data_IF_007772228437
#
_entry.id   IF_007772228437
#
_cell.length_a   1.000
_cell.length_b   1.000
_cell.length_c   1.000
_cell.angle_alpha   90.00
_cell.angle_beta   90.00
_cell.angle_gamma   90.00
#
_symmetry.space_group_name_H-M   'P 1'
#
loop_
_entity.id
_entity.type
_entity.pdbx_description
1 polymer ?
#
# COMPACT_ATOMS: atom_id res chain seq x y z
N UNK A 1 71.77 125.38 31.28
CA UNK A 1 73.29 125.83 31.55
C UNK A 1 72.86 127.32 32.06
N UNK A 2 72.21 127.82 33.05
CA UNK A 2 72.88 128.40 34.26
C UNK A 2 73.48 129.83 34.10
N UNK A 3 72.69 130.90 35.00
CA UNK A 3 73.03 131.70 35.17
C UNK A 3 74.78 132.52 35.47
N UNK A 4 74.76 134.00 35.50
CA UNK A 4 75.51 134.76 36.42
C UNK A 4 75.48 136.53 35.85
N UNK A 5 74.90 137.01 35.99
CA UNK A 5 74.96 138.17 37.36
C UNK A 5 76.11 138.93 37.09
N UNK A 6 76.45 140.23 36.46
CA UNK A 6 76.00 141.82 37.66
C UNK A 6 76.85 142.26 37.83
N UNK A 7 78.03 143.50 37.18
CA UNK A 7 77.40 144.48 37.95
C UNK A 7 78.33 145.67 37.45
N UNK A 8 77.66 147.02 36.92
CA UNK A 8 77.63 148.09 38.01
C UNK A 8 79.81 148.63 37.83
N UNK A 9 79.91 149.65 37.33
CA UNK A 9 80.03 150.93 38.26
C UNK A 9 80.65 152.28 36.99
N UNK A 10 80.61 153.55 37.80
CA UNK A 10 79.93 154.70 37.74
C UNK A 10 81.52 155.71 38.41
N UNK A 11 81.75 156.38 37.64
CA UNK A 11 82.90 157.32 37.63
C UNK A 11 83.34 158.15 37.13
N UNK A 12 82.39 159.33 37.83
CA UNK A 12 82.71 160.97 37.39
C UNK A 12 83.78 161.56 38.49
N UNK A 13 84.40 162.81 37.58
CA UNK A 13 85.51 163.72 37.93
C UNK A 13 85.63 164.48 37.03
N UNK A 14 86.58 166.08 37.11
CA UNK A 14 85.87 167.16 37.57
C UNK A 14 87.24 168.01 37.54
N UNK A 15 86.65 169.24 37.05
CA UNK A 15 87.31 170.50 36.87
C UNK A 15 88.66 170.96 37.70
N UNK A 16 89.81 171.17 37.35
CA UNK A 16 90.82 171.92 38.03
C UNK A 16 91.37 173.20 37.48
N UNK A 17 91.15 174.27 38.08
CA UNK A 17 91.88 176.10 37.82
C UNK A 17 93.63 175.73 37.74
N UNK A 18 94.23 176.88 36.81
CA UNK A 18 94.07 178.03 37.01
C UNK A 18 95.88 178.71 36.98
N UNK A 19 95.67 179.99 36.53
CA UNK A 19 97.03 180.97 36.61
C UNK A 19 98.41 180.74 36.55
N UNK A 20 99.15 181.26 35.76
CA UNK A 20 99.32 182.80 35.85
C UNK A 20 100.73 183.16 34.84
N UNK A 21 100.28 184.74 34.37
CA UNK A 21 101.17 185.20 33.33
C UNK A 21 102.67 185.75 33.74
N UNK A 22 103.81 185.80 32.83
CA UNK A 22 104.93 185.88 33.03
C UNK A 22 105.18 187.53 32.55
N UNK A 23 105.64 188.64 33.19
CA UNK A 23 105.82 189.64 32.70
C UNK A 23 106.71 190.42 31.59
N UNK A 24 106.19 191.59 31.30
CA UNK A 24 107.25 191.78 30.22
C UNK A 24 107.73 193.51 30.61
N UNK A 25 108.80 192.67 30.68
CA UNK A 25 110.48 193.95 30.89
C UNK A 25 110.42 194.81 29.70
N UNK A 26 110.58 196.10 30.21
CA UNK A 26 110.72 197.34 29.33
C UNK A 26 111.71 198.08 29.93
N UNK A 27 112.82 197.72 28.95
CA UNK A 27 113.94 199.26 28.91
C UNK A 27 114.29 199.57 28.22
N UNK A 28 114.31 200.76 27.97
CA UNK A 28 115.20 202.17 27.74
C UNK A 28 115.56 201.92 26.37
N UNK A 29 114.98 203.03 25.41
CA UNK A 29 115.38 204.11 24.83
C UNK A 29 117.03 203.88 24.04
N UNK A 30 116.79 203.59 22.63
CA UNK A 30 117.19 204.42 21.50
C UNK A 30 116.71 205.07 20.72
N UNK A 31 117.16 206.31 20.34
CA UNK A 31 116.64 207.23 19.11
C UNK A 31 115.82 206.28 17.77
N UNK A 32 114.85 206.55 17.63
CA UNK A 32 113.78 206.03 16.48
C UNK A 32 114.36 206.64 15.23
N UNK A 33 114.75 206.57 14.56
CA UNK A 33 114.69 207.38 13.41
C UNK A 33 113.35 207.09 12.55
N UNK A 34 113.22 207.94 11.76
CA UNK A 34 111.58 208.04 11.06
C UNK A 34 111.85 206.74 10.03
N UNK A 35 112.62 205.81 9.82
CA UNK A 35 112.89 204.26 8.96
C UNK A 35 112.32 203.45 9.69
N UNK A 36 112.51 203.48 11.24
CA UNK A 36 112.27 202.42 11.93
C UNK A 36 110.58 202.40 12.42
N UNK A 37 109.73 203.54 12.48
CA UNK A 37 108.90 203.64 12.87
C UNK A 37 107.88 203.57 11.57
N UNK A 38 108.54 203.62 10.13
CA UNK A 38 107.38 202.93 8.85
C UNK A 38 107.34 201.82 9.02
N UNK A 39 108.89 201.12 9.45
CA UNK A 39 109.05 199.59 9.43
C UNK A 39 108.15 199.03 10.55
N UNK A 40 107.87 199.46 11.44
CA UNK A 40 107.05 199.07 12.70
C UNK A 40 105.58 199.08 12.14
N UNK A 41 104.86 200.16 11.36
CA UNK A 41 104.08 200.32 10.78
C UNK A 41 103.45 198.90 9.54
N UNK A 42 104.56 198.82 8.75
CA UNK A 42 104.39 198.11 7.97
C UNK A 42 104.38 196.38 8.40
N UNK A 43 104.95 196.02 9.54
CA UNK A 43 105.41 195.23 10.48
C UNK A 43 103.72 194.64 10.92
N UNK A 44 103.06 195.57 11.85
CA UNK A 44 101.73 196.03 12.45
C UNK A 44 100.86 195.68 11.21
N UNK A 45 101.05 196.10 9.62
CA UNK A 45 99.96 195.64 8.93
C UNK A 45 99.83 194.44 7.97
N UNK A 46 101.66 193.80 8.35
CA UNK A 46 102.15 192.08 7.91
C UNK A 46 101.11 191.54 9.03
N UNK A 47 101.27 191.83 10.27
CA UNK A 47 100.33 190.64 11.13
C UNK A 47 99.40 190.88 11.70
N UNK A 48 98.24 192.15 10.81
CA UNK A 48 96.89 192.01 10.75
C UNK A 48 96.54 191.01 9.48
N UNK A 49 97.34 191.06 8.44
CA UNK A 49 97.46 190.10 7.39
C UNK A 49 97.50 188.68 7.58
N UNK A 50 98.47 188.54 8.32
CA UNK A 50 98.93 187.44 9.06
C UNK A 50 97.73 186.53 10.55
N UNK A 51 97.11 187.32 10.41
CA UNK A 51 96.04 187.33 11.82
C UNK A 51 95.07 186.93 10.71
N UNK A 52 94.53 187.57 9.56
CA UNK A 52 93.37 187.04 8.72
C UNK A 52 93.04 185.85 8.27
N UNK A 53 94.56 185.90 7.85
CA UNK A 53 94.94 184.61 6.74
C UNK A 53 94.81 183.13 8.21
N UNK A 54 95.07 183.40 9.28
CA UNK A 54 95.11 182.72 10.01
C UNK A 54 93.52 182.50 10.74
N UNK A 55 92.35 183.25 10.64
CA UNK A 55 91.38 183.45 10.63
C UNK A 55 90.89 182.47 9.54
N UNK A 56 90.92 183.17 8.53
CA UNK A 56 89.99 181.85 7.38
C UNK A 56 90.55 180.50 7.28
N UNK A 57 92.49 180.74 7.71
CA UNK A 57 92.64 178.86 7.90
C UNK A 57 91.88 178.25 8.89
N UNK A 58 91.36 178.85 10.02
CA UNK A 58 90.59 178.12 10.77
C UNK A 58 89.52 177.62 10.50
N UNK A 59 88.66 178.51 10.20
CA UNK A 59 87.38 178.72 9.28
C UNK A 59 87.31 177.27 8.35
N UNK A 60 87.89 177.37 7.66
CA UNK A 60 88.11 176.30 6.54
C UNK A 60 88.94 174.61 7.02
N UNK A 61 89.34 174.64 7.93
CA UNK A 61 89.71 173.52 8.81
C UNK A 61 88.58 173.31 9.68
N UNK A 62 87.69 174.27 10.32
CA UNK A 62 86.36 173.72 10.62
C UNK A 62 85.46 173.51 9.78
N UNK A 63 85.33 174.23 8.59
CA UNK A 63 84.51 173.45 7.85
C UNK A 63 84.53 171.97 7.33
N UNK A 64 86.35 171.52 6.60
CA UNK A 64 86.61 170.52 7.03
C UNK A 64 86.22 169.64 7.50
N UNK A 65 86.44 169.76 8.77
CA UNK A 65 86.00 169.04 9.75
C UNK A 65 84.94 168.37 10.25
N UNK A 66 84.01 169.65 9.76
CA UNK A 66 82.40 168.95 10.29
C UNK A 66 81.72 168.48 8.67
N UNK A 67 82.42 168.28 7.82
CA UNK A 67 82.60 167.53 6.69
C UNK A 67 82.77 166.55 6.69
N UNK A 68 83.87 166.22 7.45
CA UNK A 68 84.95 164.67 7.84
C UNK A 68 83.94 163.97 8.68
N UNK A 69 83.29 165.00 9.56
CA UNK A 69 82.43 164.19 10.87
C UNK A 69 81.16 164.04 10.40
N UNK A 70 81.17 164.48 8.81
CA UNK A 70 79.69 163.98 8.42
C UNK A 70 80.21 162.20 7.51
N UNK A 71 80.76 162.55 7.12
CA UNK A 71 81.29 161.54 6.23
C UNK A 71 81.48 160.13 7.43
N UNK A 72 82.17 160.35 8.22
CA UNK A 72 82.41 159.90 9.27
C UNK A 72 80.97 158.86 9.90
N UNK A 73 79.96 159.69 9.72
CA UNK A 73 78.67 158.74 10.41
C UNK A 73 78.19 158.32 9.14
N UNK A 74 78.24 158.61 7.94
CA UNK A 74 77.54 158.05 6.73
C UNK A 74 78.30 156.81 6.46
N UNK A 75 79.60 156.86 6.70
CA UNK A 75 80.13 155.43 6.99
C UNK A 75 79.97 154.14 7.65
N UNK A 76 79.85 154.72 8.78
CA UNK A 76 79.38 154.04 10.29
C UNK A 76 77.66 153.53 9.42
N UNK A 77 76.90 154.45 9.10
CA UNK A 77 75.41 154.17 8.96
C UNK A 77 75.76 152.75 7.71
N UNK A 78 76.04 153.11 6.64
CA UNK A 78 76.73 152.17 5.15
C UNK A 78 77.18 150.90 6.23
N UNK A 79 77.40 150.75 7.30
CA UNK A 79 78.48 149.49 7.60
C UNK A 79 77.43 148.46 7.77
N UNK A 80 76.40 149.23 8.96
CA UNK A 80 75.39 148.81 10.11
C UNK A 80 74.13 148.56 9.07
N UNK A 81 74.06 149.02 8.02
CA UNK A 81 72.95 148.92 6.91
C UNK A 81 73.49 147.51 6.29
N UNK A 82 74.77 147.60 5.98
CA UNK A 82 75.43 145.90 5.01
C UNK A 82 75.34 144.58 6.11
N UNK A 83 75.20 144.99 7.54
CA UNK A 83 75.58 143.82 7.78
C UNK A 83 73.96 143.27 8.12
N UNK A 84 72.93 144.24 8.64
CA UNK A 84 71.57 143.86 8.75
C UNK A 84 71.27 143.10 7.64
N UNK A 85 71.39 143.49 6.29
CA UNK A 85 71.07 142.87 4.91
C UNK A 85 71.89 141.18 4.75
N UNK A 86 72.73 140.77 5.47
CA UNK A 86 73.54 139.77 5.33
C UNK A 86 72.77 139.23 6.53
N UNK A 87 72.51 139.56 7.67
CA UNK A 87 71.93 138.63 8.70
C UNK A 87 70.68 138.19 8.04
N UNK A 88 69.90 139.25 7.77
CA UNK A 88 68.16 138.92 6.70
C UNK A 88 68.29 137.97 5.66
N UNK A 89 69.18 138.27 4.64
CA UNK A 89 69.62 136.68 4.09
C UNK A 89 69.95 135.80 4.61
N UNK A 90 70.71 135.77 5.46
CA UNK A 90 71.03 133.94 5.65
C UNK A 90 70.20 133.40 6.43
N UNK A 91 69.07 134.22 7.61
CA UNK A 91 67.98 133.17 8.37
C UNK A 91 66.85 133.09 7.08
N UNK A 92 66.72 133.95 5.61
CA UNK A 92 65.85 133.35 4.79
C UNK A 92 66.48 132.36 4.09
N UNK A 93 68.06 132.33 4.00
CA UNK A 93 68.37 130.89 3.14
C UNK A 93 67.97 129.33 4.52
N UNK A 94 68.32 129.98 6.11
CA UNK A 94 67.92 129.12 6.18
C UNK A 94 66.50 128.50 6.89
N UNK A 95 65.63 129.24 6.60
CA UNK A 95 64.57 128.86 6.80
C UNK A 95 64.11 127.89 4.87
N UNK A 96 64.67 129.00 4.14
CA UNK A 96 64.25 127.91 2.90
C UNK A 96 64.91 126.49 2.90
N UNK A 97 66.29 126.04 3.53
CA UNK A 97 66.75 124.46 3.60
C UNK A 97 65.77 123.73 4.76
N UNK A 98 65.38 124.42 5.87
CA UNK A 98 64.55 124.15 6.91
C UNK A 98 62.70 123.22 6.21
N UNK A 99 62.77 124.19 5.32
CA UNK A 99 61.48 123.67 4.08
C UNK A 99 61.71 122.73 3.39
N UNK A 100 63.13 123.03 2.64
CA UNK A 100 63.20 121.52 2.08
C UNK A 100 63.57 120.42 2.55
N UNK A 101 64.23 120.30 3.70
CA UNK A 101 64.31 118.92 4.75
C UNK A 101 62.71 118.69 4.64
N UNK A 102 61.77 119.54 5.29
CA UNK A 102 60.52 118.52 5.61
C UNK A 102 59.34 118.47 4.47
N UNK A 103 59.86 119.33 3.11
CA UNK A 103 59.47 118.38 1.89
C UNK A 103 60.15 117.51 1.55
N UNK A 104 61.43 117.39 1.25
CA UNK A 104 62.01 116.04 0.69
C UNK A 104 61.60 114.62 2.29
N UNK A 105 60.77 114.43 3.64
CA UNK A 105 60.56 114.05 4.32
C UNK A 105 59.02 113.84 4.11
N UNK A 106 58.36 114.35 3.52
CA UNK A 106 56.96 114.44 3.13
C UNK A 106 56.89 113.45 1.92
N UNK A 107 58.20 113.37 0.89
CA UNK A 107 58.09 113.29 -0.13
C UNK A 107 58.33 111.49 -0.20
N UNK A 108 59.15 111.38 1.23
CA UNK A 108 59.91 110.25 1.56
C UNK A 108 58.52 109.05 2.34
N UNK A 109 58.17 109.83 3.30
CA UNK A 109 57.16 109.23 3.80
C UNK A 109 55.71 108.84 2.38
N UNK A 110 55.71 109.65 1.62
CA UNK A 110 54.88 109.23 0.58
C UNK A 110 54.86 108.31 -0.28
N UNK A 111 56.30 108.52 -0.64
CA UNK A 111 56.85 106.90 -1.37
C UNK A 111 56.27 105.86 -0.53
N UNK A 112 56.84 105.98 0.62
CA UNK A 112 56.93 104.62 1.82
C UNK A 112 55.38 104.57 1.77
N UNK A 113 54.11 105.32 1.67
CA UNK A 113 52.62 104.77 1.85
C UNK A 113 52.19 104.79 0.38
N UNK A 114 52.67 105.03 -0.87
CA UNK A 114 52.52 104.32 -1.82
C UNK A 114 53.00 103.11 -1.89
N UNK A 115 53.96 102.03 -1.59
CA UNK A 115 54.84 101.08 -1.61
C UNK A 115 53.54 100.66 -1.14
N UNK A 116 53.24 100.49 0.07
CA UNK A 116 52.77 100.00 1.39
C UNK A 116 51.35 99.64 0.75
N UNK A 117 50.09 100.94 -0.24
CA UNK A 117 49.21 100.68 -0.57
C UNK A 117 49.66 99.93 -1.71
N UNK A 118 50.64 99.48 -2.63
CA UNK A 118 50.82 98.69 -3.95
C UNK A 118 50.91 97.71 -2.96
N UNK A 119 51.60 97.24 -1.98
CA UNK A 119 51.51 95.71 -1.83
C UNK A 119 49.92 95.39 -1.34
N UNK A 120 49.00 95.79 -0.90
CA UNK A 120 48.11 95.73 -0.22
C UNK A 120 47.00 95.55 -1.53
N UNK A 121 47.47 96.25 -2.70
CA UNK A 121 46.69 95.91 -3.86
C UNK A 121 47.19 94.89 -4.34
N UNK A 122 48.51 94.39 -4.26
CA UNK A 122 48.97 92.89 -4.85
C UNK A 122 48.17 91.85 -4.14
N UNK A 123 48.30 92.18 -2.31
CA UNK A 123 47.53 90.92 -1.85
C UNK A 123 46.29 90.77 -2.09
N UNK A 124 45.36 91.51 -2.19
CA UNK A 124 43.93 91.92 -2.53
C UNK A 124 43.96 90.89 -3.50
N UNK A 125 44.39 91.44 -4.54
CA UNK A 125 44.31 90.36 -6.24
C UNK A 125 44.65 89.13 -5.79
N UNK A 126 45.71 88.76 -5.34
CA UNK A 126 45.74 87.21 -4.83
C UNK A 126 45.01 86.90 -4.01
N UNK A 127 44.06 87.54 -3.08
CA UNK A 127 42.98 87.05 -2.55
C UNK A 127 41.52 87.05 -3.25
N UNK A 128 41.85 87.19 -4.23
CA UNK A 128 40.60 87.44 -5.08
C UNK A 128 40.75 86.26 -6.29
N UNK A 129 42.23 86.04 -6.79
CA UNK A 129 42.22 85.20 -7.41
C UNK A 129 41.99 83.71 -7.15
N UNK A 130 42.50 83.63 -5.47
CA UNK A 130 42.46 82.36 -5.22
C UNK A 130 40.95 82.25 -4.56
N UNK A 131 39.90 83.14 -4.08
CA UNK A 131 38.63 83.10 -4.20
C UNK A 131 38.07 82.89 -5.60
N UNK A 132 38.31 83.32 -6.36
CA UNK A 132 37.89 82.82 -7.46
C UNK A 132 38.20 81.64 -8.37
N UNK A 133 38.89 81.06 -7.91
CA UNK A 133 39.89 79.11 -8.18
C UNK A 133 38.79 78.58 -7.31
N UNK A 134 38.87 79.08 -5.88
CA UNK A 134 37.78 78.26 -4.85
C UNK A 134 36.87 78.10 -5.47
N UNK A 135 36.02 79.28 -6.19
CA UNK A 135 34.63 78.94 -6.46
C UNK A 135 34.39 78.34 -7.35
N UNK A 136 35.39 78.65 -8.68
CA UNK A 136 35.36 78.00 -10.21
C UNK A 136 35.44 76.08 -9.52
N UNK A 137 36.45 75.66 -8.34
CA UNK A 137 36.43 74.28 -8.19
C UNK A 137 34.92 73.79 -7.22
N UNK A 138 34.13 75.04 -6.64
CA UNK A 138 32.69 74.75 -6.26
C UNK A 138 31.86 74.06 -7.35
N UNK A 139 31.90 75.12 -8.52
CA UNK A 139 31.05 75.36 -9.28
C UNK A 139 31.39 73.85 -10.19
N UNK A 140 32.51 73.09 -10.52
CA UNK A 140 32.82 71.89 -11.16
C UNK A 140 32.66 70.39 -9.99
N UNK A 141 32.41 70.84 -8.94
CA UNK A 141 32.26 69.73 -7.84
C UNK A 141 30.65 69.55 -7.70
N UNK A 142 29.77 70.75 -7.87
CA UNK A 142 28.29 70.92 -7.87
C UNK A 142 27.79 70.45 -9.33
N UNK A 143 28.44 71.02 -10.62
CA UNK A 143 28.11 70.24 -11.63
C UNK A 143 28.44 68.97 -12.17
N UNK A 144 29.48 68.24 -11.42
CA UNK A 144 30.00 66.64 -11.29
C UNK A 144 28.90 65.89 -10.43
N UNK A 145 28.97 66.27 -9.34
CA UNK A 145 27.70 65.81 -8.28
C UNK A 145 26.31 66.18 -8.72
N UNK A 146 25.67 66.77 -9.51
CA UNK A 146 24.59 66.85 -10.49
C UNK A 146 24.38 66.01 -11.35
N UNK A 147 25.32 65.53 -12.34
CA UNK A 147 25.36 64.37 -13.00
C UNK A 147 25.47 63.22 -12.34
N UNK A 148 26.24 62.41 -11.42
CA UNK A 148 26.45 61.44 -10.96
C UNK A 148 25.26 61.89 -9.92
N UNK A 149 24.55 62.43 -9.58
CA UNK A 149 22.71 62.15 -9.24
C UNK A 149 21.54 61.99 -10.02
N UNK A 150 22.07 62.46 -10.81
CA UNK A 150 20.94 62.06 -12.64
C UNK A 150 21.16 61.09 -12.77
N UNK A 151 22.39 60.63 -13.03
CA UNK A 151 23.10 58.86 -13.43
C UNK A 151 22.48 57.83 -12.67
N UNK A 152 22.75 58.15 -11.38
CA UNK A 152 22.59 56.96 -10.45
C UNK A 152 21.02 57.03 -10.12
N UNK A 153 20.16 58.18 -10.19
CA UNK A 153 18.76 57.88 -10.52
C UNK A 153 18.21 57.41 -11.77
N UNK A 154 18.70 57.35 -12.29
CA UNK A 154 18.55 56.84 -13.97
C UNK A 154 18.57 55.53 -13.78
N UNK A 155 19.97 54.80 -13.30
CA UNK A 155 20.38 53.78 -13.04
C UNK A 155 19.36 52.88 -11.91
N UNK A 156 18.96 53.86 -11.05
CA UNK A 156 18.06 52.68 -9.98
C UNK A 156 16.43 52.94 -10.86
N UNK A 157 16.10 54.00 -11.48
CA UNK A 157 14.59 54.14 -12.18
C UNK A 157 14.84 52.51 -13.63
N UNK A 158 16.38 52.47 -14.42
CA UNK A 158 16.02 51.50 -14.82
C UNK A 158 15.95 49.92 -14.08
N UNK A 159 16.56 49.98 -13.40
CA UNK A 159 16.49 48.51 -12.27
C UNK A 159 15.22 47.75 -11.63
N UNK A 160 14.06 49.26 -11.47
CA UNK A 160 12.89 49.25 -10.66
C UNK A 160 11.68 49.31 -12.43
N UNK A 161 12.27 49.04 -13.67
CA UNK A 161 11.28 49.44 -14.58
C UNK A 161 10.34 48.42 -14.67
N UNK A 162 10.52 46.98 -14.60
CA UNK A 162 9.93 45.93 -14.51
C UNK A 162 8.33 45.88 -13.55
N UNK A 163 8.30 46.72 -12.28
CA UNK A 163 7.59 47.37 -11.85
C UNK A 163 6.76 48.82 -12.07
N UNK A 164 7.31 49.59 -12.25
CA UNK A 164 6.53 51.07 -13.24
C UNK A 164 7.85 51.47 -14.01
N UNK A 165 7.56 52.30 -15.14
CA UNK A 165 8.63 52.64 -15.87
C UNK A 165 8.88 54.52 -15.15
N UNK A 166 9.60 54.99 -14.23
CA UNK A 166 9.94 55.97 -13.65
C UNK A 166 10.76 56.54 -14.81
N UNK A 167 11.63 56.41 -15.69
CA UNK A 167 12.46 56.81 -16.27
C UNK A 167 11.83 57.99 -17.78
N UNK A 168 10.40 58.23 -18.00
CA UNK A 168 10.27 58.59 -19.14
C UNK A 168 10.21 59.98 -19.00
N UNK A 169 10.89 60.49 -18.22
CA UNK A 169 9.75 62.16 -18.25
C UNK A 169 11.02 63.26 -17.75
N UNK A 170 11.97 62.68 -17.08
CA UNK A 170 12.89 63.02 -16.61
C UNK A 170 13.00 63.63 -15.50
N UNK A 171 14.22 64.02 -14.55
CA UNK A 171 13.62 64.70 -12.95
C UNK A 171 12.94 64.97 -12.94
N UNK A 172 11.88 64.72 -11.93
CA UNK A 172 10.91 66.14 -11.25
C UNK A 172 11.42 67.57 -10.77
N UNK A 173 10.99 68.24 -11.32
CA UNK A 173 11.58 69.80 -11.19
C UNK A 173 10.58 70.38 -10.14
N UNK A 174 11.13 71.04 -9.34
CA UNK A 174 10.54 72.25 -8.57
C UNK A 174 10.87 73.53 -8.96
N UNK A 175 9.76 74.34 -8.60
CA UNK A 175 9.63 75.99 -8.68
C UNK A 175 10.53 76.88 -7.93
N UNK A 176 11.05 76.01 -6.49
CA UNK A 176 11.30 76.43 -5.02
C UNK A 176 12.48 76.53 -5.79
N UNK A 177 13.34 75.81 -6.74
CA UNK A 177 14.74 75.84 -5.88
C UNK A 177 15.35 75.83 -8.25
N UNK A 178 16.90 76.04 -8.05
CA UNK A 178 17.03 76.17 -8.94
C UNK A 178 18.72 75.62 -8.90
N UNK A 179 19.64 74.94 -10.22
CA UNK A 179 20.70 74.97 -10.31
C UNK A 179 20.74 73.07 -9.41
N UNK A 180 21.92 73.25 -8.78
CA UNK A 180 22.09 71.35 -7.90
C UNK A 180 21.09 71.70 -7.07
N UNK A 181 20.64 72.41 -6.45
CA UNK A 181 19.69 72.14 -5.35
C UNK A 181 17.84 71.57 -6.12
N UNK A 182 17.82 71.47 -7.15
CA UNK A 182 16.60 71.42 -8.04
C UNK A 182 16.98 70.06 -8.58
N UNK A 183 18.25 69.38 -8.88
CA UNK A 183 18.85 68.20 -9.40
C UNK A 183 18.84 67.32 -7.88
N UNK A 184 19.01 67.78 -7.01
CA UNK A 184 18.55 66.77 -5.32
C UNK A 184 17.21 67.34 -4.94
N UNK A 185 16.23 67.78 -5.55
CA UNK A 185 14.74 67.59 -5.43
C UNK A 185 14.56 66.56 -6.19
N UNK A 186 15.25 66.53 -7.02
CA UNK A 186 13.90 65.70 -8.42
C UNK A 186 14.69 64.12 -7.88
N UNK A 187 16.20 63.99 -7.60
CA UNK A 187 16.37 63.03 -7.07
C UNK A 187 15.29 62.12 -5.97
N UNK A 188 15.46 63.25 -4.84
CA UNK A 188 14.76 62.37 -3.62
C UNK A 188 13.06 62.19 -4.18
N UNK A 189 12.57 63.03 -4.80
CA UNK A 189 11.00 62.83 -5.28
C UNK A 189 11.46 61.67 -5.85
N UNK A 190 12.01 61.05 -6.68
CA UNK A 190 11.84 59.95 -7.69
C UNK A 190 11.93 59.02 -7.05
N UNK A 191 12.86 58.62 -6.16
CA UNK A 191 13.60 57.54 -5.14
C UNK A 191 11.97 57.60 -4.45
N UNK A 192 11.52 58.81 -3.86
CA UNK A 192 10.46 57.83 -2.55
C UNK A 192 9.45 57.81 -3.54
N UNK A 193 9.11 57.56 -4.65
CA UNK A 193 7.95 57.75 -5.91
C UNK A 193 8.47 56.02 -6.19
N UNK A 194 9.87 55.47 -6.62
CA UNK A 194 10.48 54.35 -6.40
C UNK A 194 9.89 53.19 -4.90
N UNK A 195 10.42 54.04 -4.19
CA UNK A 195 9.89 53.21 -2.71
C UNK A 195 8.70 52.86 -2.70
N UNK A 196 7.85 54.28 -2.68
CA UNK A 196 6.50 53.47 -2.35
C UNK A 196 5.90 52.32 -3.39
N UNK A 197 6.01 52.36 -4.56
CA UNK A 197 5.84 51.02 -5.14
C UNK A 197 6.58 49.73 -5.50
N UNK A 198 7.69 49.93 -4.84
CA UNK A 198 8.36 49.06 -4.53
C UNK A 198 7.26 48.25 -3.24
N UNK A 199 7.49 49.10 -2.56
CA UNK A 199 6.29 48.77 -0.84
C UNK A 199 5.11 48.08 -1.23
N UNK A 200 4.64 48.53 -2.22
CA UNK A 200 2.99 48.36 -2.95
C UNK A 200 3.43 46.92 -3.50
N UNK A 201 4.28 46.43 -4.25
CA UNK A 201 4.58 45.55 -5.05
C UNK A 201 4.89 44.44 -3.80
N UNK A 202 5.91 44.52 -2.96
CA UNK A 202 6.10 43.61 -1.45
C UNK A 202 4.71 43.16 -1.01
N UNK A 203 3.88 44.81 -0.73
CA UNK A 203 2.52 43.99 0.29
C UNK A 203 1.62 43.20 -0.99
N UNK A 204 1.69 43.37 -2.13
CA UNK A 204 0.75 42.55 -2.96
C UNK A 204 1.24 41.19 -3.27
N UNK A 205 3.07 40.99 -3.24
CA UNK A 205 3.38 39.88 -3.09
C UNK A 205 2.96 39.29 -1.60
N UNK A 206 3.68 39.94 -0.54
CA UNK A 206 3.17 39.07 0.53
C UNK A 206 1.79 38.92 0.59
N UNK A 207 0.39 39.10 0.30
CA UNK A 207 -1.11 38.98 0.17
C UNK A 207 -0.80 37.91 -0.54
N UNK A 208 -0.62 37.78 -1.86
CA UNK A 208 -0.85 36.30 -2.59
C UNK A 208 0.07 35.47 -2.15
N UNK A 209 1.18 35.78 -1.37
CA UNK A 209 1.95 34.12 -1.26
C UNK A 209 1.38 33.81 0.19
N UNK A 210 0.57 34.83 1.20
CA UNK A 210 -0.30 34.18 2.26
C UNK A 210 -1.60 33.70 1.75
N UNK A 211 -2.27 34.14 0.74
CA UNK A 211 -3.53 33.24 0.47
C UNK A 211 -3.24 32.38 -0.40
N UNK A 212 -2.13 31.97 -1.30
CA UNK A 212 -1.39 31.01 -1.76
C UNK A 212 -0.86 29.32 -0.67
N UNK A 213 -0.50 30.31 0.30
CA UNK A 213 -0.40 28.94 2.06
C UNK A 213 -2.29 28.95 2.30
N UNK A 214 -2.82 29.77 2.66
CA UNK A 214 -4.12 29.34 3.49
C UNK A 214 -4.49 28.30 2.37
N UNK A 215 -4.50 28.69 0.93
CA UNK A 215 -5.03 27.39 -0.06
C UNK A 215 -4.71 26.06 0.03
N UNK A 216 -3.15 26.08 0.41
CA UNK A 216 -2.54 24.95 0.75
C UNK A 216 -3.15 24.31 1.59
N UNK A 217 -2.89 25.58 2.94
CA UNK A 217 -3.54 24.46 4.57
C UNK A 217 -4.75 23.74 4.36
N UNK A 218 -5.81 25.08 3.56
CA UNK A 218 -7.64 24.05 3.43
C UNK A 218 -7.11 23.22 2.53
N UNK A 219 -6.04 22.82 1.21
CA UNK A 219 -6.28 21.60 0.34
C UNK A 219 -5.15 20.33 1.60
N UNK A 220 -4.89 20.72 2.35
CA UNK A 220 -3.86 20.13 3.55
C UNK A 220 -4.71 19.18 4.28
N UNK A 221 -5.82 20.04 5.17
CA UNK A 221 -6.24 19.94 6.06
C UNK A 221 -7.76 18.70 4.93
N UNK A 222 -8.45 19.08 4.19
CA UNK A 222 -9.11 17.75 3.24
C UNK A 222 -8.46 16.56 2.97
N UNK A 223 -6.72 16.91 2.49
CA UNK A 223 -6.37 15.58 2.43
C UNK A 223 -6.26 14.83 3.69
N UNK A 224 -5.94 15.82 4.93
CA UNK A 224 -6.15 14.76 6.27
C UNK A 224 -7.40 13.95 6.50
N UNK A 225 -8.47 14.91 5.81
CA UNK A 225 -9.90 14.44 6.17
C UNK A 225 -9.95 13.10 5.11
N UNK A 226 -9.71 13.15 3.73
CA UNK A 226 -9.44 12.07 3.27
C UNK A 226 -8.70 10.78 3.51
N UNK A 227 -7.34 11.26 3.99
CA UNK A 227 -6.72 10.42 4.50
C UNK A 227 -7.20 9.19 5.59
N UNK A 228 -7.79 9.95 6.67
CA UNK A 228 -8.55 9.58 7.53
C UNK A 228 -9.25 8.68 7.50
N UNK A 229 -10.77 9.16 6.42
CA UNK A 229 -11.55 7.91 6.05
C UNK A 229 -11.08 7.18 5.49
N UNK A 230 -10.39 7.05 4.41
CA UNK A 230 -9.69 6.06 3.80
C UNK A 230 -8.87 4.49 4.91
N UNK A 231 -8.43 5.36 5.93
CA UNK A 231 -7.47 4.42 7.15
C UNK A 231 -8.29 4.26 7.87
N UNK A 232 -9.92 4.10 8.35
CA UNK A 232 -11.08 4.17 8.89
C UNK A 232 -11.55 2.63 8.22
N UNK A 233 -11.46 3.24 6.42
CA UNK A 233 -12.15 2.30 5.78
C UNK A 233 -11.34 0.83 5.51
N UNK A 234 -10.24 0.86 5.52
CA UNK A 234 -8.95 -0.06 5.73
C UNK A 234 -8.52 -0.81 6.90
N UNK A 235 -8.90 -0.14 8.01
CA UNK A 235 -9.38 -1.03 9.41
C UNK A 235 -10.39 -1.37 9.47
N UNK A 236 -11.55 -1.13 8.38
CA UNK A 236 -12.79 -2.11 8.65
C UNK A 236 -12.64 -3.02 8.00
N UNK A 237 -12.00 -2.91 6.62
CA UNK A 237 -12.13 -4.09 5.87
C UNK A 237 -10.82 -5.47 6.26
N UNK A 238 -9.78 -4.79 7.24
CA UNK A 238 -8.96 -5.68 8.09
C UNK A 238 -9.31 -6.21 9.05
N UNK A 239 -10.41 -5.60 9.25
CA UNK A 239 -10.96 -6.50 10.68
C UNK A 239 -12.04 -8.05 10.38
N UNK A 240 -12.79 -7.16 9.71
CA UNK A 240 -14.08 -8.09 8.20
C UNK A 240 -12.86 -9.33 7.43
N UNK A 241 -12.22 -8.82 7.13
CA UNK A 241 -10.68 -10.42 6.03
C UNK A 241 -10.53 -10.93 7.89
N UNK A 242 -10.13 -10.10 8.52
CA UNK A 242 -9.98 -11.11 9.82
C UNK A 242 -11.07 -12.18 10.38
N UNK A 243 -12.34 -11.73 10.33
CA UNK A 243 -13.53 -12.40 10.74
C UNK A 243 -13.98 -13.75 9.74
N UNK A 244 -13.58 -13.18 8.55
CA UNK A 244 -13.91 -14.21 7.55
C UNK A 244 -12.55 -15.12 7.29
N UNK A 245 -11.32 -14.46 7.56
CA UNK A 245 -9.92 -16.39 7.48
C UNK A 245 -10.17 -16.86 9.32
N UNK A 246 -11.10 -16.15 9.58
CA UNK A 246 -11.30 -17.24 11.32
C UNK A 246 -12.51 -18.11 10.79
N UNK A 247 -13.77 -17.66 9.93
CA UNK A 247 -14.78 -18.37 9.79
C UNK A 247 -14.34 -19.49 8.65
N UNK A 248 -13.45 -19.07 7.67
CA UNK A 248 -13.01 -19.83 6.59
C UNK A 248 -11.84 -21.15 7.48
N UNK A 249 -11.20 -20.71 8.34
CA UNK A 249 -10.71 -21.68 8.97
C UNK A 249 -11.35 -22.86 9.84
N UNK A 250 -12.82 -22.11 10.47
CA UNK A 250 -13.61 -23.27 11.46
C UNK A 250 -14.41 -24.36 10.01
N UNK A 251 -14.83 -23.58 9.20
CA UNK A 251 -14.90 -24.54 8.39
C UNK A 251 -14.24 -25.49 7.35
N UNK A 252 -13.04 -25.31 7.31
CA UNK A 252 -11.82 -26.22 7.31
C UNK A 252 -11.73 -27.07 8.22
N UNK A 253 -11.94 -26.82 9.40
CA UNK A 253 -11.73 -27.90 10.35
C UNK A 253 -12.97 -28.84 10.68
N UNK A 254 -14.30 -28.30 10.25
CA UNK A 254 -15.45 -29.31 10.05
C UNK A 254 -15.21 -29.88 8.76
N UNK A 255 -14.60 -29.37 7.81
CA UNK A 255 -14.41 -30.65 6.72
C UNK A 255 -14.06 -31.63 6.72
N UNK A 256 -12.86 -31.35 7.65
CA UNK A 256 -11.58 -32.16 7.49
C UNK A 256 -12.47 -33.16 8.85
N UNK A 257 -12.85 -32.76 9.59
CA UNK A 257 -13.64 -34.03 10.79
C UNK A 257 -14.63 -34.90 10.26
N UNK A 258 -15.28 -33.79 9.30
CA UNK A 258 -16.77 -34.38 8.56
C UNK A 258 -16.13 -35.92 7.50
N UNK A 259 -15.09 -35.15 6.74
CA UNK A 259 -13.93 -36.37 5.86
C UNK A 259 -13.54 -37.42 6.44
N UNK A 260 -12.95 -37.15 7.73
CA UNK A 260 -12.55 -38.42 8.83
C UNK A 260 -13.71 -39.08 8.95
N UNK A 261 -14.46 -38.40 9.98
CA UNK A 261 -15.82 -39.70 10.00
C UNK A 261 -16.79 -40.30 8.71
N UNK A 262 -16.73 -39.83 7.50
CA UNK A 262 -16.91 -40.51 6.52
C UNK A 262 -16.15 -41.53 6.03
N UNK A 263 -14.82 -41.30 5.74
CA UNK A 263 -13.71 -42.41 5.78
C UNK A 263 -13.89 -43.68 6.66
N UNK A 264 -14.00 -43.07 7.95
CA UNK A 264 -14.04 -44.33 9.03
C UNK A 264 -15.25 -44.69 9.02
N UNK A 265 -16.60 -44.25 8.44
CA UNK A 265 -17.84 -45.35 8.30
C UNK A 265 -17.70 -45.76 7.30
N UNK A 266 -16.90 -45.56 5.58
CA UNK A 266 -16.91 -46.09 4.69
C UNK A 266 -15.94 -47.45 4.98
N UNK A 267 -14.83 -47.40 5.54
CA UNK A 267 -13.92 -48.21 6.16
C UNK A 267 -14.64 -49.04 7.03
N UNK A 268 -15.18 -49.04 7.81
CA UNK A 268 -16.84 -50.20 8.28
C UNK A 268 -17.49 -50.70 7.61
N UNK A 269 -18.26 -50.11 6.87
CA UNK A 269 -19.04 -50.65 5.64
C UNK A 269 -18.30 -51.63 4.93
N UNK A 270 -16.90 -51.42 4.39
CA UNK A 270 -16.55 -52.09 3.13
C UNK A 270 -15.77 -53.49 3.98
N UNK A 271 -15.48 -53.27 5.67
CA UNK A 271 -14.84 -54.51 6.34
C UNK A 271 -16.60 -55.50 6.39
N UNK A 272 -17.95 -54.69 6.64
CA UNK A 272 -19.00 -55.22 6.61
C UNK A 272 -19.32 -56.34 5.54
N UNK A 273 -19.00 -55.90 4.47
CA UNK A 273 -19.36 -56.28 3.19
C UNK A 273 -18.40 -57.33 2.46
N UNK A 274 -17.18 -57.15 3.34
CA UNK A 274 -16.33 -58.14 3.21
C UNK A 274 -16.51 -59.46 3.80
N UNK A 275 -17.20 -59.44 4.85
CA UNK A 275 -17.55 -60.72 6.25
C UNK A 275 -18.68 -60.79 5.84
N UNK A 276 -19.87 -60.12 4.92
CA UNK A 276 -20.68 -60.72 4.18
C UNK A 276 -20.71 -61.64 3.12
N UNK A 277 -19.85 -61.22 2.47
CA UNK A 277 -19.56 -61.99 1.26
C UNK A 277 -18.64 -63.23 1.54
N UNK A 278 -18.07 -63.18 2.34
CA UNK A 278 -17.45 -64.64 2.83
C UNK A 278 -18.60 -65.39 3.59
N UNK A 279 -19.71 -64.76 4.45
CA UNK A 279 -20.76 -65.75 4.33
C UNK A 279 -21.46 -66.48 3.92
N UNK A 280 -21.91 -65.55 2.33
CA UNK A 280 -22.51 -65.79 1.65
C UNK A 280 -21.78 -66.62 0.63
N UNK A 281 -20.47 -66.73 0.53
CA UNK A 281 -19.67 -67.75 0.22
C UNK A 281 -19.98 -69.04 0.52
N UNK A 282 -19.84 -68.89 2.15
CA UNK A 282 -19.92 -69.90 2.90
C UNK A 282 -21.32 -71.09 2.50
N UNK A 283 -22.20 -70.35 2.87
CA UNK A 283 -23.75 -70.68 3.07
C UNK A 283 -23.86 -71.10 0.98
N UNK A 284 -23.54 -70.74 -0.03
CA UNK A 284 -23.02 -70.84 -1.23
C UNK A 284 -22.19 -72.32 -1.25
N UNK A 285 -21.42 -72.35 -0.50
CA UNK A 285 -20.49 -73.76 -1.16
C UNK A 285 -21.54 -74.68 -0.38
N UNK A 286 -21.55 -74.57 1.37
CA UNK A 286 -22.80 -75.78 1.68
C UNK A 286 -23.42 -76.02 0.79
N UNK A 287 -24.45 -75.21 0.19
CA UNK A 287 -25.88 -75.07 -0.65
C UNK A 287 -25.18 -76.35 -2.04
N UNK A 288 -23.74 -76.16 -2.52
CA UNK A 288 -23.09 -76.30 -3.60
C UNK A 288 -23.22 -78.35 -3.21
N UNK A 289 -22.48 -78.35 -2.34
CA UNK A 289 -22.35 -79.71 -1.39
C UNK A 289 -23.12 -80.69 -1.23
N UNK A 290 -24.78 -79.64 -1.02
CA UNK A 290 -25.89 -80.99 -0.73
C UNK A 290 -26.64 -80.97 -1.93
N UNK A 291 -26.52 -80.00 -3.15
CA UNK A 291 -27.34 -80.22 -3.78
C UNK A 291 -27.16 -81.76 -4.68
N UNK A 292 -26.47 -82.26 -4.79
CA UNK A 292 -25.91 -83.76 -5.35
C UNK A 292 -26.94 -84.72 -4.80
N UNK A 293 -26.34 -84.39 -3.04
CA UNK A 293 -27.56 -85.62 -2.36
C UNK A 293 -29.04 -85.37 -2.56
N UNK A 294 -29.25 -83.96 -2.53
CA UNK A 294 -31.04 -83.79 -2.79
C UNK A 294 -31.35 -84.12 -4.08
N UNK A 295 -30.74 -83.80 -4.63
CA UNK A 295 -30.99 -84.91 -6.88
C UNK A 295 -31.08 -85.93 -6.34
N UNK A 296 -30.43 -86.57 -5.82
CA UNK A 296 -30.51 -87.97 -5.48
C UNK A 296 -31.03 -88.58 -4.84
N UNK A 297 -31.79 -88.19 -3.21
CA UNK A 297 -33.19 -88.20 -3.18
C UNK A 297 -34.37 -88.13 -3.85
N UNK A 298 -34.39 -86.94 -4.56
CA UNK A 298 -35.37 -86.88 -5.45
C UNK A 298 -35.78 -88.00 -6.44
N UNK A 299 -34.10 -88.66 -6.80
CA UNK A 299 -34.80 -89.65 -7.92
C UNK A 299 -35.22 -91.19 -7.29
N UNK A 300 -34.27 -91.27 -5.96
CA UNK A 300 -35.30 -92.38 -5.49
C UNK A 300 -36.37 -92.17 -4.83
N UNK A 301 -37.22 -90.96 -4.36
CA UNK A 301 -38.74 -90.56 -4.80
C UNK A 301 -38.89 -90.75 -5.66
N UNK A 302 -38.85 -90.29 -6.87
CA UNK A 302 -39.44 -91.02 -8.00
C UNK A 302 -39.53 -92.30 -8.25
N UNK A 303 -38.85 -92.81 -8.08
CA UNK A 303 -38.29 -94.86 -8.01
C UNK A 303 -39.53 -95.26 -7.51
N UNK A 304 -39.30 -95.21 -6.16
CA UNK A 304 -40.64 -95.39 -5.36
C UNK A 304 -41.62 -95.20 -5.56
N UNK A 305 -42.43 -93.74 -5.70
CA UNK A 305 -43.11 -93.14 -6.07
C UNK A 305 -43.91 -94.32 -7.53
N UNK A 306 -43.04 -94.40 -8.73
CA UNK A 306 -43.01 -95.24 -9.57
C UNK A 306 -43.32 -96.36 -9.46
N UNK A 307 -42.77 -97.27 -8.31
CA UNK A 307 -42.82 -98.52 -8.38
C UNK A 307 -44.26 -99.05 -7.48
N UNK A 308 -44.63 -97.82 -6.61
CA UNK A 308 -45.72 -97.95 -5.97
C UNK A 308 -47.50 -97.53 -6.33
N UNK A 309 -47.02 -97.21 -7.69
CA UNK A 309 -48.06 -96.92 -8.89
C UNK A 309 -48.17 -97.98 -9.54
N UNK A 310 -47.11 -98.40 -9.82
CA UNK A 310 -47.10 -99.72 -10.79
C UNK A 310 -47.95 -101.18 -9.81
N UNK A 311 -47.61 -101.00 -8.25
CA UNK A 311 -47.93 -102.14 -7.42
C UNK A 311 -49.50 -102.29 -7.48
N UNK A 312 -50.46 -100.71 -6.92
CA UNK A 312 -51.68 -99.89 -6.79
C UNK A 312 -52.40 -100.65 -8.34
N UNK A 313 -51.79 -100.49 -9.53
CA UNK A 313 -52.35 -100.89 -10.86
C UNK A 313 -52.55 -102.74 -10.61
N UNK A 314 -51.85 -103.31 -10.29
CA UNK A 314 -51.91 -104.75 -10.50
C UNK A 314 -52.82 -105.21 -8.96
N UNK A 315 -52.88 -104.76 -8.14
CA UNK A 315 -53.95 -104.54 -6.83
C UNK A 315 -55.75 -104.39 -7.28
N UNK A 316 -55.35 -103.14 -8.28
CA UNK A 316 -56.67 -103.07 -8.51
C UNK A 316 -56.79 -102.05 -10.31
N UNK A 317 -57.21 -103.31 -11.11
CA UNK A 317 -57.04 -103.07 -12.48
C UNK A 317 -58.02 -101.37 -12.86
N UNK A 318 -58.99 -100.88 -11.86
CA UNK A 318 -60.16 -100.20 -12.32
C UNK A 318 -59.65 -98.85 -11.60
N UNK A 319 -59.01 -98.61 -10.63
CA UNK A 319 -58.39 -97.66 -10.49
C UNK A 319 -57.04 -97.17 -11.38
N UNK A 320 -57.19 -95.85 -12.13
CA UNK A 320 -55.75 -95.46 -12.46
C UNK A 320 -55.58 -94.63 -11.38
N UNK A 321 -54.04 -94.78 -10.75
CA UNK A 321 -53.57 -93.76 -9.77
C UNK A 321 -53.23 -92.82 -11.13
N UNK A 322 -54.35 -91.21 -11.05
CA UNK A 322 -53.72 -90.09 -11.43
C UNK A 322 -52.87 -89.86 -11.44
N UNK A 323 -51.69 -89.45 -10.22
CA UNK A 323 -50.28 -89.10 -10.58
C UNK A 323 -49.41 -89.44 -10.82
N UNK A 324 -49.28 -90.14 -12.28
CA UNK A 324 -47.88 -91.21 -12.51
C UNK A 324 -47.12 -90.29 -13.81
N UNK A 325 -47.38 -88.82 -14.27
CA UNK A 325 -46.47 -87.66 -14.91
C UNK A 325 -45.90 -87.23 -14.20
N UNK A 326 -44.81 -87.22 -14.15
CA UNK A 326 -43.54 -86.04 -13.70
C UNK A 326 -43.83 -84.96 -12.35
N UNK A 327 -43.91 -85.41 -11.45
CA UNK A 327 -44.36 -84.17 -9.95
C UNK A 327 -42.53 -84.12 -9.46
N UNK A 328 -41.26 -84.91 -9.93
CA UNK A 328 -40.76 -84.75 -8.75
C UNK A 328 -39.22 -84.86 -10.09
N UNK A 329 -38.73 -83.55 -10.49
CA UNK A 329 -38.19 -83.07 -11.49
C UNK A 329 -37.13 -82.28 -10.52
N UNK A 330 -35.58 -83.30 -10.36
CA UNK A 330 -34.93 -82.37 -9.90
C UNK A 330 -33.86 -81.19 -10.59
N UNK A 331 -34.35 -79.68 -9.92
CA UNK A 331 -33.81 -78.82 -10.81
C UNK A 331 -32.12 -78.69 -10.05
N UNK A 332 -31.27 -78.01 -10.93
CA UNK A 332 -29.73 -78.28 -10.96
C UNK A 332 -29.30 -77.38 -10.08
N UNK A 333 -30.07 -76.20 -9.95
CA UNK A 333 -29.71 -75.01 -9.04
C UNK A 333 -30.52 -74.59 -7.75
N UNK A 334 -31.79 -75.54 -8.15
CA UNK A 334 -32.79 -74.62 -6.54
C UNK A 334 -32.82 -75.39 -5.52
N UNK A 335 -31.89 -75.35 -4.55
CA UNK A 335 -31.90 -76.43 -3.47
C UNK A 335 -33.32 -76.52 -2.23
N UNK A 336 -34.35 -74.76 -2.07
CA UNK A 336 -35.36 -74.77 -1.80
C UNK A 336 -36.96 -75.76 -2.49
N UNK A 337 -36.61 -75.57 -3.90
CA UNK A 337 -37.68 -76.27 -5.05
C UNK A 337 -37.45 -77.62 -4.86
N UNK A 338 -35.89 -78.26 -4.83
CA UNK A 338 -35.97 -79.78 -4.65
C UNK A 338 -36.22 -80.41 -3.18
N UNK A 339 -36.08 -79.73 -2.12
CA UNK A 339 -36.22 -79.86 -0.67
C UNK A 339 -38.18 -80.21 -0.69
N UNK A 340 -38.72 -79.23 -1.02
CA UNK A 340 -39.98 -78.82 -1.55
C UNK A 340 -40.66 -80.48 -2.72
N UNK A 341 -39.62 -80.59 -3.09
CA UNK A 341 -40.77 -81.68 -4.56
C UNK A 341 -40.28 -82.90 -3.60
N UNK A 342 -39.18 -83.32 -3.32
CA UNK A 342 -38.60 -84.25 -2.32
C UNK A 342 -39.52 -84.70 -0.81
N UNK A 343 -39.97 -83.64 -0.31
CA UNK A 343 -40.97 -83.99 0.71
C UNK A 343 -42.21 -83.58 0.18
N UNK A 344 -42.60 -83.37 -0.95
CA UNK A 344 -44.28 -83.97 -1.33
C UNK A 344 -44.52 -85.11 -2.06
N UNK A 345 -43.33 -85.48 -2.42
CA UNK A 345 -43.00 -86.95 -3.04
C UNK A 345 -43.31 -87.74 -1.97
N UNK A 346 -42.12 -87.64 -0.85
CA UNK A 346 -42.47 -88.48 0.21
C UNK A 346 -44.12 -88.94 0.47
N UNK A 347 -44.52 -87.97 0.78
CA UNK A 347 -45.86 -87.85 1.65
C UNK A 347 -46.98 -88.46 0.37
N UNK A 348 -46.63 -87.99 -1.05
CA UNK A 348 -47.32 -89.03 -1.81
C UNK A 348 -47.05 -90.30 -1.73
N UNK A 349 -45.77 -91.02 -1.58
CA UNK A 349 -45.35 -92.40 -1.77
C UNK A 349 -46.32 -93.19 0.01
N UNK A 350 -46.16 -92.16 0.65
CA UNK A 350 -46.72 -92.32 2.16
C UNK A 350 -48.03 -92.82 1.95
N UNK A 351 -48.89 -92.01 1.36
CA UNK A 351 -50.11 -92.20 0.86
C UNK A 351 -50.59 -93.82 0.13
N UNK A 352 -49.75 -93.61 -0.60
CA UNK A 352 -49.77 -94.44 -1.89
C UNK A 352 -49.84 -96.01 -1.08
N UNK A 353 -48.58 -95.81 0.23
CA UNK A 353 -48.26 -97.21 0.45
C UNK A 353 -49.14 -97.56 1.68
N UNK A 354 -49.79 -96.44 1.87
CA UNK A 354 -51.10 -96.88 2.75
C UNK A 354 -52.28 -97.49 1.87
N UNK A 355 -52.14 -97.19 0.96
CA UNK A 355 -53.13 -97.50 0.03
C UNK A 355 -53.32 -98.89 -0.61
N UNK A 356 -52.09 -99.23 -1.08
CA UNK A 356 -51.23 -100.43 -1.56
C UNK A 356 -51.68 -101.60 -0.30
N UNK A 357 -51.25 -101.07 1.20
CA UNK A 357 -51.68 -102.11 1.69
C UNK A 357 -52.97 -102.65 1.84
N UNK A 358 -53.91 -101.52 2.61
CA UNK A 358 -55.36 -101.75 2.25
C UNK A 358 -55.83 -102.71 1.76
N UNK A 359 -55.48 -102.05 -0.24
CA UNK A 359 -56.05 -103.42 -1.40
C UNK A 359 -55.21 -104.20 -1.29
N UNK A 360 -54.22 -104.59 -0.64
CA UNK A 360 -53.67 -106.02 -0.95
C UNK A 360 -54.32 -106.94 -0.05
N UNK A 361 -54.65 -106.26 1.87
CA UNK A 361 -55.26 -106.87 2.44
C UNK A 361 -56.51 -107.02 1.85
N UNK A 362 -57.50 -106.53 1.46
CA UNK A 362 -58.53 -106.68 0.12
C UNK A 362 -58.69 -107.77 -0.30
N UNK A 363 -57.21 -107.69 -1.04
CA UNK A 363 -57.21 -109.06 -2.52
C UNK A 363 -56.61 -109.99 -1.32
N UNK A 364 -56.35 -109.90 -0.40
CA UNK A 364 -56.07 -111.46 0.69
C UNK A 364 -57.19 -111.98 1.23
N UNK A 365 -57.90 -111.07 1.67
CA UNK A 365 -59.56 -111.65 2.31
C UNK A 365 -60.45 -111.77 1.27
N UNK A 366 -60.36 -111.63 0.49
CA UNK A 366 -61.46 -112.32 -1.01
C UNK A 366 -60.88 -113.18 -1.34
N UNK A 367 -59.46 -113.92 -1.72
CA UNK A 367 -58.97 -114.67 -2.13
C UNK A 367 -59.06 -115.80 -0.82
N UNK A 368 -58.72 -115.39 0.27
CA UNK A 368 -59.06 -116.00 1.75
C UNK A 368 -60.48 -116.59 1.78
N UNK A 369 -61.67 -115.59 1.26
CA UNK A 369 -63.11 -116.07 1.49
C UNK A 369 -63.30 -117.43 0.44
N UNK A 370 -62.50 -117.33 -1.13
CA UNK A 370 -62.77 -117.83 -2.62
C UNK A 370 -62.22 -119.21 -2.17
N UNK A 371 -61.12 -119.29 -1.11
CA UNK A 371 -60.37 -120.57 -0.76
C UNK A 371 -61.06 -121.17 -0.11
N UNK A 372 -62.02 -120.64 0.63
CA UNK A 372 -62.93 -121.37 2.27
C UNK A 372 -63.76 -122.22 1.55
N UNK A 373 -64.53 -120.87 0.62
CA UNK A 373 -66.06 -121.41 -0.13
C UNK A 373 -65.66 -122.53 -1.27
N UNK A 374 -64.49 -122.41 -1.87
CA UNK A 374 -63.80 -123.75 -2.44
C UNK A 374 -63.13 -125.37 -2.00
N UNK A 375 -62.84 -124.67 -0.66
CA UNK A 375 -62.29 -125.79 0.62
C UNK A 375 -63.74 -126.73 0.82
N UNK A 376 -64.54 -125.47 1.19
CA UNK A 376 -66.35 -126.58 1.54
C UNK A 376 -66.61 -126.65 0.23
N UNK A 377 -66.76 -126.58 -0.56
CA UNK A 377 -67.12 -127.24 -2.44
C UNK A 377 -66.46 -128.69 -2.29
N UNK A 378 -64.80 -128.54 -2.11
CA UNK A 378 -64.68 -129.97 -2.39
C UNK A 378 -64.61 -130.71 -0.77
N UNK A 379 -64.47 -130.15 -0.16
CA UNK A 379 -65.30 -131.00 1.20
C UNK A 379 -67.15 -131.49 0.98
N UNK A 380 -68.01 -131.04 0.27
CA UNK A 380 -68.86 -131.81 0.11
C UNK A 380 -68.67 -132.55 -0.82
N UNK A 381 -67.80 -132.23 -1.99
CA UNK A 381 -68.27 -133.63 -2.96
C UNK A 381 -66.96 -134.61 -2.56
N UNK A 382 -65.89 -134.59 -1.36
CA UNK A 382 -65.85 -135.77 -0.82
C UNK A 382 -66.89 -136.55 -0.20
N UNK A 383 -67.79 -135.71 0.54
CA UNK A 383 -68.89 -136.33 1.31
C UNK A 383 -69.86 -136.85 0.24
N UNK A 384 -69.77 -136.40 -0.40
CA UNK A 384 -71.07 -137.18 -1.99
C UNK A 384 -70.49 -138.33 -2.49
N UNK A 385 -69.04 -138.11 -2.93
CA UNK A 385 -68.14 -139.52 -3.06
C UNK A 385 -68.10 -140.57 -2.13
N UNK A 386 -67.80 -140.11 -0.88
CA UNK A 386 -68.17 -141.24 0.21
C UNK A 386 -69.45 -141.67 0.06
N UNK A 387 -70.39 -140.78 0.44
CA UNK A 387 -71.79 -142.01 0.60
C UNK A 387 -72.14 -142.39 -1.04
N UNK A 388 -72.10 -141.92 -2.35
CA UNK A 388 -72.25 -142.86 -3.41
C UNK A 388 -71.00 -144.01 -2.91
N UNK A 389 -69.59 -143.72 -2.81
CA UNK A 389 -69.02 -144.75 -2.42
C UNK A 389 -69.13 -145.99 -1.32
N UNK A 390 -69.85 -145.34 -0.69
CA UNK A 390 -70.68 -145.90 0.69
C UNK A 390 -72.09 -146.90 0.01
N UNK A 391 -72.61 -146.40 -0.67
CA UNK A 391 -74.44 -146.45 -1.95
C UNK A 391 -73.91 -147.73 -2.63
N UNK A 392 -73.10 -147.81 -3.71
CA UNK A 392 -72.02 -148.20 -4.27
C UNK A 392 -71.35 -150.02 -3.36
N UNK A 393 -70.80 -149.92 -2.70
CA UNK A 393 -70.52 -150.72 -1.78
C UNK A 393 -71.34 -151.45 -0.82
N UNK A 394 -72.71 -150.95 -0.62
CA UNK A 394 -73.89 -151.45 -0.15
C UNK A 394 -74.53 -152.28 -1.24
N UNK A 395 -74.91 -151.62 -2.27
CA UNK A 395 -75.34 -152.11 -3.67
C UNK A 395 -74.72 -153.30 -4.29
N UNK A 396 -73.23 -153.36 -4.35
CA UNK A 396 -72.57 -154.67 -5.02
C UNK A 396 -72.47 -155.26 -3.34
N UNK A 397 -72.12 -155.07 -2.23
CA UNK A 397 -72.54 -156.20 -1.33
C UNK A 397 -74.11 -157.12 -1.37
N UNK A 398 -75.00 -156.55 -1.22
CA UNK A 398 -76.26 -156.68 -1.33
C UNK A 398 -76.23 -157.62 -2.68
N UNK A 399 -76.03 -157.25 -3.26
CA UNK A 399 -76.03 -158.08 -4.86
C UNK A 399 -75.24 -159.74 -4.56
N UNK A 400 -73.85 -159.66 -3.76
CA UNK A 400 -73.12 -160.51 -3.56
C UNK A 400 -73.78 -161.40 -2.55
N UNK A 401 -74.56 -160.93 -1.51
CA UNK A 401 -75.57 -161.68 -0.61
C UNK A 401 -76.34 -162.63 -0.86
N UNK A 402 -75.45 -163.58 -1.48
CA UNK A 402 -76.30 -165.40 -0.48
C UNK A 402 -77.58 -166.14 -1.36
N UNK A 403 -78.40 -164.99 -1.69
CA UNK A 403 -80.43 -164.80 -2.05
C UNK A 403 -80.08 -165.64 -3.44
N UNK A 404 -79.55 -165.32 -4.19
CA UNK A 404 -79.31 -165.63 -5.62
C UNK A 404 -79.07 -166.71 -5.69
N UNK A 405 -78.34 -167.49 -4.82
CA UNK A 405 -77.40 -169.13 -4.77
C UNK A 405 -78.76 -169.74 -4.28
N UNK A 406 -78.93 -169.53 -3.13
CA UNK A 406 -80.11 -170.59 -2.54
C UNK A 406 -81.21 -170.53 -3.62
N UNK A 407 -81.90 -169.89 -4.16
CA UNK A 407 -82.81 -169.88 -5.04
C UNK A 407 -82.20 -170.62 -6.17
N UNK A 408 -81.22 -170.62 -6.75
CA UNK A 408 -80.53 -171.75 -8.10
C UNK A 408 -80.51 -173.01 -7.28
N UNK A 409 -79.99 -172.87 -6.01
CA UNK A 409 -79.92 -174.36 -5.36
C UNK A 409 -81.07 -174.83 -5.22
N UNK A 410 -82.03 -174.34 -4.60
CA UNK A 410 -83.48 -174.81 -4.54
C UNK A 410 -84.30 -175.38 -5.54
N UNK A 411 -83.61 -174.66 -6.70
CA UNK A 411 -84.86 -175.24 -7.92
C UNK A 411 -83.62 -176.56 -8.74
N UNK A 412 -82.40 -176.82 -8.61
CA UNK A 412 -81.83 -177.90 -8.67
C UNK A 412 -82.12 -179.20 -7.47
N UNK A 413 -82.38 -179.00 -6.80
CA UNK A 413 -82.49 -179.53 -5.81
C UNK A 413 -83.88 -180.73 -5.98
N UNK A 414 -85.01 -179.68 -6.90
CA UNK A 414 -86.09 -180.13 -6.56
C UNK A 414 -86.56 -180.59 -7.86
N UNK A 415 -85.20 -180.76 -8.53
CA UNK A 415 -85.01 -181.27 -10.11
C UNK A 415 -84.26 -182.69 -10.00
N UNK A 416 -83.95 -183.19 -8.79
CA UNK A 416 -83.41 -184.42 -8.44
C UNK A 416 -81.51 -184.56 -8.62
N UNK A 417 -81.29 -183.40 -8.60
CA UNK A 417 -79.85 -183.46 -9.28
C UNK A 417 -79.22 -182.96 -7.88
N UNK A 418 -78.30 -183.39 -6.90
CA UNK A 418 -77.71 -183.42 -5.54
C UNK A 418 -76.44 -182.49 -6.09
N UNK A 419 -76.30 -181.40 -6.47
CA UNK A 419 -74.82 -180.24 -6.70
C UNK A 419 -74.23 -179.37 -5.51
N UNK A 420 -73.25 -179.40 -5.02
CA UNK A 420 -72.89 -178.67 -3.72
C UNK A 420 -71.98 -177.61 -4.67
N UNK A 421 -72.24 -176.20 -4.63
CA UNK A 421 -70.93 -175.58 -5.06
C UNK A 421 -70.24 -174.95 -3.70
N UNK A 422 -69.77 -175.65 -3.39
CA UNK A 422 -68.54 -175.83 -2.68
C UNK A 422 -67.78 -177.19 -3.26
N UNK A 423 -66.94 -176.58 -3.95
CA UNK A 423 -65.56 -177.10 -4.14
C UNK A 423 -65.42 -177.93 -5.85
N UNK A 424 -65.17 -176.93 -6.73
CA UNK A 424 -64.50 -176.89 -7.99
C UNK A 424 -63.66 -176.12 -8.19
N UNK A 425 -62.49 -176.26 -8.71
CA UNK A 425 -61.40 -174.87 -8.84
C UNK A 425 -61.49 -175.00 -10.19
N UNK A 426 -60.63 -173.72 -11.00
CA UNK A 426 -59.98 -173.95 -12.09
C UNK A 426 -60.63 -173.67 -13.17
N UNK A 427 -60.10 -173.25 -14.23
CA UNK A 427 -59.30 -172.34 -15.34
C UNK A 427 -59.60 -171.93 -16.54
N UNK A 428 -59.09 -171.01 -17.07
CA UNK A 428 -58.80 -170.59 -18.61
C UNK A 428 -59.14 -171.74 -19.76
N UNK A 429 -60.71 -170.97 -20.77
CA UNK A 429 -60.08 -170.44 -22.06
C UNK A 429 -61.27 -170.86 -22.92
N UNK A 430 -61.18 -169.31 -23.77
CA UNK A 430 -61.48 -169.33 -24.76
C UNK A 430 -62.82 -170.23 -25.42
N UNK A 431 -63.83 -168.80 -26.17
CA UNK A 431 -63.78 -169.26 -27.75
C UNK A 431 -65.43 -169.20 -28.19
N UNK A 432 -66.32 -168.44 -28.59
CA UNK A 432 -67.24 -168.61 -29.67
C UNK A 432 -68.64 -168.97 -28.87
N UNK A 433 -69.70 -167.67 -29.07
CA UNK A 433 -70.90 -167.75 -29.74
C UNK A 433 -72.17 -169.00 -29.31
N UNK A 434 -73.29 -168.69 -29.73
CA UNK A 434 -73.97 -167.34 -29.68
C UNK A 434 -75.20 -166.99 -28.56
N UNK A 435 -75.76 -165.69 -29.30
CA UNK A 435 -77.73 -165.09 -28.67
C UNK A 435 -77.44 -165.23 -27.21
N UNK A 436 -77.63 -164.29 -26.34
CA UNK A 436 -78.95 -163.50 -26.14
C UNK A 436 -78.43 -162.02 -25.03
N UNK A 437 -79.21 -161.33 -25.50
CA UNK A 437 -79.66 -159.74 -25.92
C UNK A 437 -79.32 -158.92 -24.78
N UNK A 438 -78.70 -159.61 -23.29
CA UNK A 438 -78.36 -158.72 -22.60
C UNK A 438 -77.37 -158.18 -22.12
N UNK A 439 -76.03 -158.39 -22.52
CA UNK A 439 -74.69 -157.85 -22.31
C UNK A 439 -74.35 -157.29 -22.73
N UNK A 440 -74.80 -156.72 -23.60
CA UNK A 440 -74.43 -155.39 -24.43
C UNK A 440 -74.90 -153.70 -23.54
N UNK A 441 -75.93 -153.89 -22.54
CA UNK A 441 -76.49 -153.06 -21.97
C UNK A 441 -75.41 -152.98 -20.50
N UNK A 442 -74.88 -153.80 -20.07
CA UNK A 442 -73.63 -153.75 -18.81
C UNK A 442 -72.53 -153.39 -19.45
N UNK A 443 -71.80 -153.63 -20.65
CA UNK A 443 -70.88 -153.48 -21.38
C UNK A 443 -70.54 -152.25 -21.55
N UNK A 444 -72.11 -151.70 -22.03
CA UNK A 444 -72.10 -149.86 -22.25
C UNK A 444 -72.52 -149.31 -21.22
N UNK A 445 -72.80 -149.63 -19.89
CA UNK A 445 -73.42 -148.94 -19.03
C UNK A 445 -71.47 -148.95 -18.22
N UNK A 446 -70.82 -149.94 -18.12
CA UNK A 446 -69.62 -150.33 -17.48
C UNK A 446 -68.47 -149.29 -18.25
N UNK A 447 -68.10 -149.29 -19.68
CA UNK A 447 -67.68 -147.99 -20.52
C UNK A 447 -68.66 -146.72 -20.38
N UNK A 448 -70.10 -146.52 -19.81
CA UNK A 448 -70.08 -145.08 -19.52
C UNK A 448 -69.59 -144.89 -18.04
N UNK A 449 -70.03 -145.74 -17.03
CA UNK A 449 -69.08 -145.07 -15.94
C UNK A 449 -67.51 -144.93 -15.65
N UNK A 450 -67.00 -145.80 -16.40
CA UNK A 450 -65.25 -145.89 -16.81
C UNK A 450 -64.77 -144.18 -17.22
N UNK A 451 -65.93 -144.06 -18.05
CA UNK A 451 -65.59 -142.59 -19.06
C UNK A 451 -65.39 -141.26 -17.83
N UNK A 452 -67.15 -141.28 -17.38
CA UNK A 452 -67.38 -140.48 -16.09
C UNK A 452 -66.52 -140.57 -15.37
N UNK A 453 -65.90 -141.94 -14.61
CA UNK A 453 -64.90 -141.62 -13.53
C UNK A 453 -63.49 -141.25 -13.99
N UNK A 454 -63.45 -141.35 -15.22
CA UNK A 454 -61.90 -140.44 -15.73
C UNK A 454 -61.96 -139.02 -16.13
N UNK A 455 -63.50 -138.46 -17.02
CA UNK A 455 -63.66 -137.02 -16.66
C UNK A 455 -63.35 -136.58 -14.85
N UNK A 456 -64.33 -136.95 -14.27
CA UNK A 456 -63.74 -136.73 -12.64
C UNK A 456 -62.73 -136.46 -11.96
N UNK A 457 -62.00 -137.74 -12.33
CA UNK A 457 -60.65 -137.76 -12.00
C UNK A 457 -59.70 -136.92 -12.64
N UNK A 458 -59.93 -136.36 -14.06
CA UNK A 458 -59.60 -135.51 -14.81
C UNK A 458 -59.93 -133.97 -14.30
N UNK A 459 -61.23 -133.68 -13.85
CA UNK A 459 -61.65 -132.42 -13.43
C UNK A 459 -61.10 -132.17 -11.90
N UNK A 460 -60.57 -133.39 -11.33
CA UNK A 460 -60.05 -133.52 -10.06
C UNK A 460 -58.75 -132.69 -9.87
N UNK A 461 -57.97 -132.88 -10.82
CA UNK A 461 -56.62 -133.16 -11.01
C UNK A 461 -56.72 -131.57 -11.32
N UNK A 462 -57.35 -130.83 -12.26
CA UNK A 462 -57.80 -129.71 -12.92
C UNK A 462 -57.50 -128.68 -11.33
N UNK A 463 -58.78 -129.18 -10.64
CA UNK A 463 -58.99 -128.24 -9.53
C UNK A 463 -57.98 -128.38 -8.62
N UNK A 464 -57.05 -129.64 -8.25
CA UNK A 464 -55.92 -129.43 -7.60
C UNK A 464 -54.98 -128.69 -8.23
N UNK A 465 -54.45 -129.06 -9.24
CA UNK A 465 -53.51 -127.80 -9.87
C UNK A 465 -53.80 -126.28 -9.64
N UNK A 466 -54.97 -126.24 -9.67
CA UNK A 466 -55.81 -124.53 -9.75
C UNK A 466 -55.57 -123.85 -8.25
N UNK A 467 -55.62 -124.97 -7.19
CA UNK A 467 -55.57 -124.86 -5.86
C UNK A 467 -54.06 -124.53 -5.55
N UNK A 468 -53.35 -125.79 -5.85
CA UNK A 468 -51.67 -124.90 -5.67
C UNK A 468 -51.26 -123.84 -6.75
N UNK A 469 -51.75 -123.40 -7.92
CA UNK A 469 -51.35 -121.80 -8.50
C UNK A 469 -51.62 -120.89 -7.77
N UNK A 470 -52.87 -120.82 -6.90
CA UNK A 470 -53.54 -119.97 -6.02
C UNK A 470 -53.21 -119.80 -4.79
N UNK A 471 -52.31 -120.91 -4.36
CA UNK A 471 -51.05 -120.60 -2.97
C UNK A 471 -49.98 -120.18 -3.54
#
# INVERSE_FOLDING_TARGET
>A
MASGAGEENDAVLSDVEGDDPSPIDVERLEVVSVEKFRELVSELDRERLAREAAENAKNDLQVSFNRLKFLCHEAIKKRDESSRQRDEALRERDDALTRLETVAGELSSETKLKEDAVKQQEETLKQLEELRKDRDSIRVEMETGSSMLVSGTEKLSRKVSNIKDFGGIGLPKSSKYSGFPSVAYGVIKRMNEIVEELLKQVELNVKSRNEARELVDQRNYEIAIEVSQLESTISGLREEAAKKDDEIQRFRQLSDELERQSSSQITEMETEISRLRLLVDDYDSKTKIQMPLLISQLNYVSRIHEQMCRITKILDANESPESSESLFVAGETNAEENIRASLAGLVSIHELVTLVAEKTKDVVEEKTREAKSSSESISRLVKEKEQIGSLLRSTLSQRMSNQLFEVAENGLREAGIEYSFTKVQTSEHKAALPHNQEDNEVYALAAALENIIKQSQLEIIELQHSVEELR
#
